data_IF_836042272615
#
_entry.id   IF_836042272615
#
_cell.length_a   1.000
_cell.length_b   1.000
_cell.length_c   1.000
_cell.angle_alpha   90.00
_cell.angle_beta   90.00
_cell.angle_gamma   90.00
#
_symmetry.space_group_name_H-M   'P 1'
#
loop_
_entity.id
_entity.type
_entity.pdbx_description
1 polymer ?
#
# COMPACT_ATOMS: atom_id res chain seq x y z
N UNK A 1 -2.10 -1.87 11.08
CA UNK A 1 -1.50 -0.89 9.91
C UNK A 1 -2.51 0.07 9.24
N UNK A 2 -2.70 1.26 9.40
CA UNK A 2 -3.52 2.32 8.96
C UNK A 2 -3.13 2.39 7.40
N UNK A 3 -3.99 2.90 6.53
CA UNK A 3 -3.89 3.57 5.22
C UNK A 3 -2.57 4.21 5.05
N UNK A 4 -2.48 5.10 6.39
CA UNK A 4 -1.39 6.20 5.94
C UNK A 4 -0.37 5.71 6.06
N UNK A 5 0.52 4.16 7.43
CA UNK A 5 1.24 3.61 7.78
C UNK A 5 1.61 2.81 6.04
N UNK A 6 0.46 2.06 5.50
CA UNK A 6 0.65 1.61 4.27
C UNK A 6 0.95 2.20 3.39
N UNK A 7 0.30 3.80 2.91
CA UNK A 7 1.23 4.43 2.13
C UNK A 7 2.58 4.70 2.60
N UNK A 8 3.02 5.38 3.64
CA UNK A 8 4.19 5.54 3.90
C UNK A 8 5.39 4.73 3.80
N UNK A 9 5.07 3.52 4.12
CA UNK A 9 5.94 2.44 3.99
C UNK A 9 6.22 1.62 2.33
N UNK A 10 4.66 1.42 1.49
CA UNK A 10 5.28 1.21 0.48
C UNK A 10 5.91 2.92 -0.43
N UNK A 11 5.70 3.86 -0.11
CA UNK A 11 6.44 4.84 -0.55
C UNK A 11 8.02 5.08 -0.05
N UNK A 12 8.42 4.15 1.22
CA UNK A 12 9.94 4.43 1.30
C UNK A 12 10.43 3.17 0.68
N UNK A 13 9.55 1.87 1.05
CA UNK A 13 10.44 0.65 0.50
C UNK A 13 10.34 0.87 -1.41
N UNK A 14 9.40 0.90 -1.61
CA UNK A 14 8.94 0.82 -3.22
C UNK A 14 8.42 -0.19 -3.38
N UNK A 15 8.00 -0.97 -2.53
CA UNK A 15 7.52 -2.29 -2.59
C UNK A 15 5.50 -1.87 -1.57
N UNK A 16 4.68 -2.58 -2.32
CA UNK A 16 3.52 -2.79 -1.65
C UNK A 16 3.89 -4.87 -1.29
N UNK A 17 3.12 -5.54 -0.25
CA UNK A 17 2.70 -6.77 -0.56
C UNK A 17 1.86 -7.47 -0.68
N UNK A 18 1.45 -8.87 -1.27
CA UNK A 18 0.16 -8.97 -1.60
C UNK A 18 -1.18 -9.04 -0.41
N UNK A 19 -0.36 -8.89 0.80
CA UNK A 19 -1.23 -9.04 2.36
C UNK A 19 -1.93 -7.73 1.96
N UNK A 20 -1.10 -6.65 1.96
CA UNK A 20 -1.26 -5.07 1.77
C UNK A 20 -2.27 -4.76 0.92
N UNK A 21 -1.56 -5.20 -0.22
CA UNK A 21 -2.74 -4.69 -1.46
C UNK A 21 -4.38 -5.54 -0.86
N UNK A 22 -4.41 -6.75 -0.49
CA UNK A 22 -5.20 -7.06 -0.34
C UNK A 22 -6.22 -6.58 1.10
N UNK A 23 -5.18 -6.14 1.44
CA UNK A 23 -5.71 -6.01 2.99
C UNK A 23 -6.65 -4.11 2.69
N UNK A 24 -6.01 -3.50 1.66
CA UNK A 24 -6.46 -2.34 0.96
C UNK A 24 -7.55 -2.63 0.47
N UNK A 25 -7.99 -3.62 -0.60
CA UNK A 25 -8.95 -4.28 -1.80
C UNK A 25 -10.35 -4.60 -0.54
N UNK A 26 -10.15 -4.96 0.58
CA UNK A 26 -11.20 -5.08 1.43
C UNK A 26 -12.01 -4.49 2.28
N UNK A 27 -11.19 -3.12 2.33
CA UNK A 27 -11.65 -2.25 2.91
C UNK A 27 -11.70 -0.89 2.64
N UNK A 28 -11.98 -0.57 1.05
CA UNK A 28 -12.31 0.75 0.34
C UNK A 28 -13.62 0.83 0.85
N UNK A 29 -14.77 0.38 1.56
CA UNK A 29 -15.96 1.06 2.40
C UNK A 29 -15.77 1.97 3.63
N UNK A 30 -14.19 1.52 3.87
CA UNK A 30 -14.33 1.72 5.25
C UNK A 30 -13.08 3.66 5.67
N UNK A 31 -13.23 4.10 4.11
CA UNK A 31 -11.93 4.83 4.36
C UNK A 31 -12.91 6.13 4.07
N UNK A 32 -12.02 7.12 4.92
CA UNK A 32 -12.50 8.36 4.69
C UNK A 32 -12.08 8.95 3.68
N UNK A 33 -12.39 9.69 2.82
CA UNK A 33 -12.14 10.35 1.58
C UNK A 33 -10.96 10.64 1.36
N UNK A 34 -9.85 10.88 2.15
CA UNK A 34 -8.61 11.18 2.18
C UNK A 34 -8.27 9.87 2.03
N UNK A 35 -8.33 8.83 2.68
CA UNK A 35 -7.61 7.31 2.51
C UNK A 35 -7.82 6.86 1.02
N UNK A 36 -9.30 7.10 1.06
CA UNK A 36 -9.46 6.83 -0.67
C UNK A 36 -8.27 7.26 -1.82
N UNK A 37 -8.50 8.85 -1.64
CA UNK A 37 -7.39 9.28 -2.58
C UNK A 37 -6.05 9.07 -2.48
N UNK A 38 -5.88 8.90 -1.06
CA UNK A 38 -4.46 8.29 -0.94
C UNK A 38 -4.65 6.74 -1.66
N UNK A 39 -5.34 5.68 -1.46
CA UNK A 39 -5.40 4.61 -1.97
C UNK A 39 -5.06 4.49 -3.59
N UNK A 40 -6.08 5.36 -4.20
CA UNK A 40 -6.35 5.42 -5.41
C UNK A 40 -4.98 5.87 -5.97
N UNK A 41 -4.01 6.96 -5.14
CA UNK A 41 -2.54 7.30 -5.23
C UNK A 41 -1.69 5.77 -5.48
N UNK A 42 -1.56 5.35 -4.84
CA UNK A 42 -0.80 3.92 -4.43
C UNK A 42 -1.00 3.15 -5.64
N UNK A 43 -2.43 3.09 -5.69
CA UNK A 43 -2.71 1.89 -7.02
C UNK A 43 -2.32 2.40 -8.58
N UNK A 44 -2.06 3.76 -8.68
CA UNK A 44 -1.43 4.73 -9.70
C UNK A 44 0.11 3.74 -10.03
N UNK A 45 0.50 4.30 -9.10
CA UNK A 45 1.92 4.22 -8.55
C UNK A 45 2.41 2.87 -8.85
N UNK A 46 1.23 1.95 -8.36
CA UNK A 46 1.58 0.39 -8.95
C UNK A 46 1.66 -0.11 -10.20
N UNK A 47 0.74 0.56 -10.95
CA UNK A 47 0.46 0.63 -12.61
C UNK A 47 1.78 1.07 -13.71
N UNK A 48 1.85 2.35 -12.55
CA UNK A 48 3.48 3.26 -12.98
C UNK A 48 4.63 2.14 -13.06
N UNK A 49 4.43 1.11 -12.29
CA UNK A 49 5.54 0.73 -11.84
C UNK A 49 6.86 1.54 -10.63
N UNK A 50 5.99 2.29 -10.40
CA UNK A 50 7.20 3.50 -9.16
C UNK A 50 7.04 2.19 -7.65
N UNK A 51 6.23 2.22 -7.45
CA UNK A 51 5.96 0.96 -6.61
C UNK A 51 5.74 -0.48 -7.04
N UNK A 52 5.87 -1.42 -6.70
CA UNK A 52 6.32 -2.55 -7.15
C UNK A 52 5.24 -4.03 -5.85
N UNK A 53 4.74 -4.69 -6.44
CA UNK A 53 4.59 -5.75 -5.69
C UNK A 53 5.54 -6.77 -5.58
N UNK A 54 5.70 -7.31 -3.95
CA UNK A 54 6.74 -7.85 -3.25
C UNK A 54 6.77 -8.37 -2.63
N UNK A 55 7.61 -8.64 -1.82
CA UNK A 55 7.67 -9.24 -0.07
C UNK A 55 8.37 -8.51 0.82
N UNK A 56 7.96 -8.44 1.84
CA UNK A 56 9.43 -8.17 2.49
C UNK A 56 9.64 -9.14 3.40
N UNK A 57 10.94 -9.17 3.79
CA UNK A 57 11.93 -10.04 4.38
C UNK A 57 11.56 -9.71 5.87
N UNK A 58 11.24 -10.56 6.88
CA UNK A 58 11.97 -10.21 8.15
C UNK A 58 13.25 -9.78 8.32
N UNK A 59 13.65 -8.99 9.03
CA UNK A 59 15.12 -8.88 9.72
C UNK A 59 15.70 -9.59 10.28
N UNK A 60 16.04 -10.68 9.96
CA UNK A 60 17.27 -11.90 10.81
C UNK A 60 17.82 -10.93 12.02
N UNK A 61 16.89 -11.03 12.97
CA UNK A 61 17.57 -10.72 14.45
C UNK A 61 18.76 -11.48 14.64
#
# INVERSE_FOLDING_TARGET
MTMGELFLESMATGVITPEELSWLARRQTEFSRVEEAAALRLGRLLDQGVIQLGCRLPRLA
#
